data_IF_562947258587
#
_entry.id   IF_562947258587
#
_cell.length_a   1.000
_cell.length_b   1.000
_cell.length_c   1.000
_cell.angle_alpha   90.00
_cell.angle_beta   90.00
_cell.angle_gamma   90.00
#
_symmetry.space_group_name_H-M   'P 1'
#
loop_
_entity.id
_entity.type
_entity.pdbx_description
1 polymer ?
#
# COMPACT_ATOMS: atom_id res chain seq x y z
N UNK A 1 -5.99 -8.68 23.21
CA UNK A 1 -6.83 -9.64 23.44
C UNK A 1 -8.35 -9.27 23.35
N UNK A 2 -8.79 -8.46 23.80
CA UNK A 2 -10.50 -7.44 23.83
C UNK A 2 -10.70 -6.85 22.42
N UNK A 3 -9.82 -6.73 21.01
CA UNK A 3 -10.21 -6.52 20.24
C UNK A 3 -10.40 -7.26 19.08
N UNK A 4 -10.18 -9.08 19.05
CA UNK A 4 -10.38 -9.84 18.35
C UNK A 4 -12.06 -10.53 18.31
N UNK A 5 -12.67 -9.99 18.84
CA UNK A 5 -13.61 -10.65 19.49
C UNK A 5 -15.14 -10.15 18.90
N UNK A 6 -14.35 -8.58 18.04
CA UNK A 6 -15.59 -7.79 17.42
C UNK A 6 -15.28 -8.64 15.65
N UNK A 7 -14.28 -8.59 15.14
CA UNK A 7 -14.23 -8.98 13.53
C UNK A 7 -14.71 -10.34 13.27
N UNK A 8 -15.54 -10.88 14.03
CA UNK A 8 -16.22 -11.65 13.82
C UNK A 8 -17.97 -11.41 13.83
N UNK A 9 -18.25 -10.23 12.54
CA UNK A 9 -19.60 -10.14 12.19
C UNK A 9 -19.21 -10.42 11.05
N UNK A 10 -18.87 -11.12 10.15
CA UNK A 10 -18.08 -11.14 9.32
C UNK A 10 -18.90 -11.68 8.00
N UNK A 11 -20.30 -12.14 8.19
CA UNK A 11 -21.24 -12.69 6.85
C UNK A 11 -22.22 -11.70 6.73
N UNK A 12 -22.89 -11.45 7.56
CA UNK A 12 -24.03 -9.99 7.38
C UNK A 12 -23.55 -8.85 6.71
N UNK A 13 -21.92 -8.26 7.77
CA UNK A 13 -21.76 -6.88 6.74
C UNK A 13 -21.33 -6.96 5.67
N UNK A 14 -20.29 -7.88 5.32
CA UNK A 14 -20.27 -8.02 3.65
C UNK A 14 -20.60 -7.99 2.83
N UNK A 15 -22.25 -8.58 3.55
CA UNK A 15 -23.39 -8.69 2.37
C UNK A 15 -24.03 -7.45 2.17
N UNK A 16 -23.46 -6.54 3.02
CA UNK A 16 -24.34 -5.03 3.32
C UNK A 16 -23.43 -4.34 2.19
N UNK A 17 -21.89 -4.41 2.66
CA UNK A 17 -21.11 -3.61 1.84
C UNK A 17 -20.69 -3.68 0.01
N UNK A 18 -21.36 -4.23 -0.14
CA UNK A 18 -21.42 -5.49 -1.53
C UNK A 18 -22.75 -4.79 -2.71
N UNK A 19 -23.59 -4.15 -1.46
CA UNK A 19 -25.06 -3.04 -2.05
C UNK A 19 -24.29 -1.56 -1.88
N UNK A 20 -23.65 -1.43 -1.02
CA UNK A 20 -23.30 0.34 -0.89
C UNK A 20 -22.26 0.84 -2.37
N UNK A 21 -23.23 1.15 -3.00
CA UNK A 21 -22.63 0.66 -4.65
C UNK A 21 -21.89 2.29 -5.11
N UNK A 22 -21.95 3.61 -4.70
CA UNK A 22 -21.71 4.41 -5.00
C UNK A 22 -20.85 5.32 -4.64
N UNK A 23 -20.77 5.19 -2.87
CA UNK A 23 -18.72 5.70 -2.26
C UNK A 23 -17.98 4.67 -3.21
N UNK A 24 -18.94 3.39 -3.12
CA UNK A 24 -17.45 2.59 -3.52
C UNK A 24 -17.05 2.90 -4.81
N UNK A 25 -17.51 2.96 -5.75
CA UNK A 25 -17.56 3.58 -7.22
C UNK A 25 -16.39 4.82 -7.36
N UNK A 26 -16.76 5.91 -6.55
CA UNK A 26 -15.91 7.27 -6.56
C UNK A 26 -14.20 6.66 -6.30
N UNK A 27 -14.28 6.06 -5.00
CA UNK A 27 -13.08 5.48 -4.32
C UNK A 27 -12.19 4.36 -5.45
N UNK A 28 -13.39 2.98 -6.02
CA UNK A 28 -12.77 2.63 -7.33
C UNK A 28 -11.89 3.57 -8.42
N UNK A 29 -12.41 4.65 -8.82
CA UNK A 29 -12.74 5.75 -10.16
C UNK A 29 -11.25 6.46 -9.56
N UNK A 30 -10.85 6.63 -8.75
CA UNK A 30 -10.06 7.51 -7.88
C UNK A 30 -8.60 6.97 -8.49
N UNK A 31 -8.00 7.79 -9.19
CA UNK A 31 -6.76 7.32 -10.19
C UNK A 31 -5.21 8.51 -9.43
N UNK A 32 -4.69 7.77 -8.34
CA UNK A 32 -3.53 7.98 -7.73
C UNK A 32 -2.72 8.53 -8.51
N UNK A 33 -1.92 9.68 -7.45
CA UNK A 33 -0.58 10.07 -8.33
C UNK A 33 0.49 9.08 -9.16
N UNK A 34 0.70 8.00 -8.69
CA UNK A 34 1.65 7.21 -9.46
C UNK A 34 1.14 6.68 -10.64
N UNK A 35 0.16 6.84 -10.90
CA UNK A 35 -0.69 6.16 -12.50
C UNK A 35 -0.03 7.00 -13.51
N UNK A 36 -0.07 8.41 -13.31
CA UNK A 36 0.18 9.23 -14.47
C UNK A 36 2.05 9.35 -14.31
N UNK A 37 3.04 9.22 -13.36
CA UNK A 37 4.20 9.27 -13.42
C UNK A 37 4.50 7.86 -13.87
N UNK A 38 3.69 6.79 -13.45
CA UNK A 38 3.78 5.18 -14.45
C UNK A 38 3.30 5.14 -15.60
N UNK A 39 2.52 5.94 -16.47
CA UNK A 39 2.38 6.29 -17.69
C UNK A 39 3.59 7.26 -18.23
N UNK A 40 3.84 8.12 -18.10
CA UNK A 40 4.91 9.29 -18.31
C UNK A 40 6.40 7.68 -18.46
N UNK A 41 6.89 7.09 -17.51
CA UNK A 41 8.21 6.40 -17.18
C UNK A 41 8.06 5.30 -18.75
N UNK A 42 6.44 4.54 -18.44
CA UNK A 42 6.45 3.36 -20.03
C UNK A 42 6.37 4.01 -20.90
N UNK A 43 5.94 5.33 -21.63
CA UNK A 43 5.90 5.88 -22.68
C UNK A 43 7.34 6.24 -22.76
N UNK A 44 8.14 6.75 -21.97
CA UNK A 44 9.61 6.48 -22.22
C UNK A 44 10.67 5.68 -22.20
N UNK A 45 10.40 4.73 -21.75
CA UNK A 45 11.11 3.66 -21.76
C UNK A 45 11.11 2.97 -23.18
N UNK A 46 10.20 2.93 -23.57
CA UNK A 46 9.38 2.44 -25.52
C UNK A 46 10.07 3.39 -26.20
N UNK A 47 10.82 4.46 -25.97
CA UNK A 47 11.83 5.44 -26.50
C UNK A 47 12.99 5.36 -26.05
N UNK A 48 13.43 3.73 -26.65
CA UNK A 48 15.02 3.26 -26.08
C UNK A 48 16.11 4.87 -25.29
N UNK A 49 16.50 3.92 -25.04
CA UNK A 49 17.85 4.61 -23.90
C UNK A 49 18.34 5.61 -22.58
N UNK A 50 17.79 4.96 -21.23
CA UNK A 50 19.30 5.28 -20.90
C UNK A 50 18.53 5.06 -19.41
N UNK A 51 18.76 4.22 -18.41
CA UNK A 51 18.98 3.69 -16.76
C UNK A 51 18.95 5.29 -16.09
N UNK A 52 19.46 6.29 -16.63
CA UNK A 52 19.49 7.25 -15.74
C UNK A 52 18.81 8.85 -16.18
N UNK A 53 17.43 8.15 -17.03
CA UNK A 53 17.03 9.24 -17.33
C UNK A 53 15.33 8.39 -15.77
N UNK A 54 15.73 7.26 -15.45
CA UNK A 54 14.37 7.05 -14.59
C UNK A 54 14.97 7.61 -13.20
N UNK A 55 15.74 8.31 -12.51
CA UNK A 55 16.18 9.02 -11.67
C UNK A 55 15.82 10.53 -11.61
N UNK A 56 16.03 11.02 -12.77
CA UNK A 56 15.52 12.40 -13.05
C UNK A 56 13.56 12.17 -13.32
N UNK A 57 13.68 11.19 -13.37
CA UNK A 57 11.83 10.96 -12.95
C UNK A 57 10.69 11.00 -11.70
N UNK A 58 11.87 10.98 -10.43
CA UNK A 58 11.14 11.13 -9.12
C UNK A 58 12.53 11.75 -8.50
N UNK A 59 11.96 12.35 -8.51
CA UNK A 59 12.66 13.98 -7.61
C UNK A 59 12.03 14.38 -6.98
N UNK A 60 12.58 14.37 -5.32
CA UNK A 60 12.56 14.37 -4.20
C UNK A 60 12.33 15.63 -3.67
N UNK A 61 11.09 16.14 -3.22
CA UNK A 61 10.89 17.91 -2.96
C UNK A 61 11.54 18.33 -2.26
N UNK A 62 11.94 19.84 -1.97
CA UNK A 62 12.35 19.84 -0.80
C UNK A 62 11.93 19.46 0.68
N UNK A 63 10.80 19.52 0.64
CA UNK A 63 9.97 18.92 1.92
C UNK A 63 10.38 17.77 2.12
N UNK A 64 10.46 16.72 1.32
CA UNK A 64 10.62 15.18 1.16
C UNK A 64 12.23 14.95 1.74
N UNK A 65 13.06 15.51 0.81
CA UNK A 65 14.60 16.04 1.52
C UNK A 65 14.57 16.74 2.89
N UNK A 66 13.50 17.25 3.29
CA UNK A 66 14.33 17.83 4.99
C UNK A 66 13.52 16.73 5.60
N UNK A 67 12.39 15.99 5.08
CA UNK A 67 11.65 14.77 6.00
C UNK A 67 13.43 13.96 6.36
N UNK A 68 13.51 13.54 5.36
CA UNK A 68 15.21 12.24 5.00
C UNK A 68 16.31 12.86 5.68
N UNK A 69 16.57 14.36 6.11
CA UNK A 69 17.62 14.54 6.88
C UNK A 69 16.88 14.07 8.31
N UNK A 70 15.70 13.89 8.51
CA UNK A 70 15.35 13.71 10.53
C UNK A 70 15.47 12.43 10.42
N UNK A 71 15.86 11.52 9.94
CA UNK A 71 16.37 10.13 9.68
C UNK A 71 17.84 9.95 10.23
N UNK A 72 18.21 8.99 11.05
CA UNK A 72 19.59 8.85 11.51
C UNK A 72 20.50 7.83 10.71
N UNK A 73 21.64 8.76 10.10
CA UNK A 73 22.81 7.72 8.47
C UNK A 73 22.95 6.85 9.76
N UNK A 74 22.44 5.71 9.41
CA UNK A 74 23.54 4.74 10.33
C UNK A 74 23.52 3.52 8.72
N UNK A 75 24.67 2.73 8.53
CA UNK A 75 25.07 1.40 7.71
C UNK A 75 24.17 0.26 8.45
N UNK A 76 23.77 -0.88 7.84
CA UNK A 76 23.06 -1.98 8.18
C UNK A 76 23.85 -3.13 7.12
N UNK A 77 24.18 -4.22 7.84
CA UNK A 77 24.93 -5.20 7.78
C UNK A 77 23.54 -6.40 7.60
N UNK A 78 22.84 -6.33 6.14
CA UNK A 78 21.82 -7.46 6.63
C UNK A 78 21.95 -8.53 5.64
N UNK A 79 22.38 -9.73 5.91
CA UNK A 79 22.08 -10.59 5.12
C UNK A 79 21.31 -11.08 4.39
N UNK A 80 21.33 -12.28 3.68
CA UNK A 80 20.36 -12.61 2.82
C UNK A 80 19.23 -12.65 3.47
N UNK A 81 18.94 -13.13 4.45
CA UNK A 81 17.31 -13.46 4.66
C UNK A 81 16.83 -12.14 5.23
N UNK A 82 18.12 -11.49 6.08
CA UNK A 82 17.23 -10.33 6.35
C UNK A 82 16.45 -8.78 5.69
N UNK A 83 17.04 -9.02 4.33
CA UNK A 83 17.31 -8.36 3.13
C UNK A 83 15.80 -8.49 2.52
N UNK A 84 15.31 -10.30 2.36
CA UNK A 84 14.46 -10.69 2.00
C UNK A 84 12.96 -10.00 2.73
N UNK A 85 13.33 -10.04 4.14
CA UNK A 85 12.30 -10.01 5.25
C UNK A 85 12.51 -8.49 5.13
N UNK A 86 12.53 -7.82 5.28
CA UNK A 86 12.91 -5.92 4.51
C UNK A 86 12.21 -5.66 3.43
N UNK A 87 12.60 -6.32 1.97
CA UNK A 87 11.66 -6.31 0.68
C UNK A 87 9.92 -6.74 1.56
N UNK A 88 10.07 -7.91 2.13
CA UNK A 88 8.70 -8.54 2.58
C UNK A 88 7.53 -7.44 3.39
N UNK A 89 8.89 -6.89 4.07
CA UNK A 89 8.06 -5.51 5.13
C UNK A 89 7.27 -4.80 4.47
N UNK A 90 8.35 -4.24 2.88
CA UNK A 90 8.02 -2.84 2.19
C UNK A 90 6.89 -3.29 1.50
N UNK A 91 6.47 -4.39 1.28
CA UNK A 91 5.45 -5.17 0.09
C UNK A 91 4.20 -4.82 1.04
N UNK A 92 4.11 -5.36 2.17
CA UNK A 92 3.32 -4.86 3.10
C UNK A 92 2.63 -3.74 3.73
N UNK A 93 3.70 -2.64 3.71
CA UNK A 93 3.53 -1.24 4.05
C UNK A 93 3.18 -0.19 3.09
N UNK A 94 3.62 -1.10 2.24
CA UNK A 94 3.37 -0.57 0.04
C UNK A 94 1.70 -1.06 0.11
N UNK A 95 0.87 -2.06 0.27
CA UNK A 95 -0.23 -2.27 0.43
C UNK A 95 -0.91 -1.82 1.04
N UNK A 96 -0.64 -1.52 2.33
CA UNK A 96 -1.57 -0.68 3.57
C UNK A 96 -1.74 0.97 3.00
N UNK A 97 -0.62 1.25 2.28
CA UNK A 97 -0.23 2.58 2.04
C UNK A 97 -1.27 2.99 1.08
N UNK A 98 -1.03 1.82 -0.18
CA UNK A 98 -1.75 2.07 -1.47
C UNK A 98 -3.42 1.96 -1.44
N UNK A 99 -3.30 1.11 -0.11
CA UNK A 99 -5.26 0.79 0.02
C UNK A 99 -5.87 2.78 0.58
N UNK A 100 -4.93 3.09 1.60
CA UNK A 100 -5.18 4.17 2.41
C UNK A 100 -5.42 5.32 1.47
N UNK A 101 -4.72 5.90 0.59
CA UNK A 101 -4.38 6.53 -0.39
C UNK A 101 -5.92 6.93 -1.97
N UNK A 102 -6.19 5.39 -1.72
CA UNK A 102 -7.27 5.45 -2.52
C UNK A 102 -8.48 5.66 -1.83
N UNK A 103 -8.69 4.99 -0.43
CA UNK A 103 -10.00 5.30 0.15
C UNK A 103 -9.99 7.20 0.52
N UNK A 104 -8.80 7.57 0.87
CA UNK A 104 -8.92 9.19 1.05
C UNK A 104 -8.40 9.57 -0.19
N UNK A 105 -9.03 8.94 -1.44
CA UNK A 105 -8.63 10.20 -2.57
C UNK A 105 -7.55 10.97 -2.30
N UNK A 106 -6.42 10.60 -1.61
CA UNK A 106 -4.88 11.12 -0.93
C UNK A 106 -4.43 12.24 -0.37
N UNK A 107 -6.29 12.64 0.53
CA UNK A 107 -5.69 13.13 1.56
C UNK A 107 -5.67 12.65 2.81
N UNK A 108 -4.71 13.12 3.86
CA UNK A 108 -5.01 12.11 5.03
C UNK A 108 -5.36 12.58 6.05
N UNK A 109 -5.90 11.82 6.76
CA UNK A 109 -6.73 11.99 7.87
C UNK A 109 -6.24 11.40 9.54
N UNK A 110 -7.29 12.05 10.32
CA UNK A 110 -6.95 10.90 11.77
C UNK A 110 -6.79 9.48 11.73
N UNK A 111 -8.01 8.97 10.73
CA UNK A 111 -7.63 7.17 10.79
C UNK A 111 -6.91 6.81 9.81
N UNK A 112 -5.90 7.77 8.97
CA UNK A 112 -4.76 7.42 8.08
C UNK A 112 -3.73 6.81 8.78
N UNK A 113 -3.24 6.89 9.99
CA UNK A 113 -2.19 6.16 10.71
C UNK A 113 -2.86 4.92 11.56
N UNK A 114 -4.47 4.93 11.85
CA UNK A 114 -5.06 3.59 12.53
C UNK A 114 -5.13 2.42 11.19
N UNK A 115 -5.68 2.91 9.97
CA UNK A 115 -5.84 2.23 8.55
C UNK A 115 -4.52 1.05 8.24
N UNK A 116 -4.00 2.58 8.07
CA UNK A 116 -2.64 1.66 7.49
C UNK A 116 -1.68 0.83 8.20
N UNK A 117 -1.79 0.69 10.05
CA UNK A 117 -1.20 -0.20 10.85
C UNK A 117 -2.17 -1.41 10.95
N UNK A 118 -3.69 -1.12 10.74
CA UNK A 118 -4.42 -2.04 10.70
C UNK A 118 -4.30 -2.92 9.54
N UNK A 119 -3.90 -2.84 8.59
CA UNK A 119 -4.08 -3.23 7.40
C UNK A 119 -2.96 -3.73 6.80
N UNK A 120 -1.45 -3.35 7.70
CA UNK A 120 0.07 -4.24 7.94
C UNK A 120 0.24 -4.62 9.05
N UNK A 121 0.22 -6.07 8.89
CA UNK A 121 0.61 -7.23 9.82
C UNK A 121 1.95 -6.81 10.30
N UNK A 122 3.12 -6.38 9.28
CA UNK A 122 4.30 -6.01 10.27
C UNK A 122 4.50 -4.91 10.67
N UNK A 123 3.04 -4.14 10.84
CA UNK A 123 3.23 -2.43 11.84
C UNK A 123 2.25 -2.70 13.02
N UNK A 124 1.05 -3.68 13.02
CA UNK A 124 0.53 -4.06 13.95
C UNK A 124 1.13 -5.19 14.77
N UNK A 125 1.47 -6.47 14.10
CA UNK A 125 1.73 -7.48 14.88
C UNK A 125 3.45 -7.64 14.70
N UNK A 126 3.71 -6.91 14.18
CA UNK A 126 5.62 -7.48 13.98
C UNK A 126 5.81 -8.62 12.98
N UNK A 127 4.61 -8.85 12.20
CA UNK A 127 4.37 -10.49 11.21
C UNK A 127 6.02 -10.04 10.43
N UNK A 128 5.87 -11.60 10.53
CA UNK A 128 7.38 -11.77 9.46
C UNK A 128 7.15 -12.99 8.18
N UNK A 129 7.43 -12.88 7.42
CA UNK A 129 6.49 -13.00 6.09
C UNK A 129 7.71 -14.35 5.12
N UNK A 130 6.88 -15.38 4.56
CA UNK A 130 7.74 -16.32 3.81
C UNK A 130 7.70 -16.15 2.70
N UNK A 131 6.98 -15.89 2.26
CA UNK A 131 6.29 -15.43 0.28
C UNK A 131 5.33 -14.56 0.46
N UNK A 132 5.50 -14.13 -0.82
CA UNK A 132 5.29 -12.89 -0.89
C UNK A 132 3.17 -13.05 -1.53
N UNK A 133 2.84 -14.31 -1.50
CA UNK A 133 1.08 -15.04 -1.55
C UNK A 133 0.87 -14.74 0.08
N UNK A 134 1.96 -15.24 0.87
CA UNK A 134 0.90 -14.93 2.25
C UNK A 134 0.60 -13.33 2.43
N UNK A 135 1.61 -12.61 2.53
CA UNK A 135 1.49 -11.13 2.07
C UNK A 135 0.03 -10.29 1.64
N UNK A 136 -0.14 -11.15 0.37
CA UNK A 136 -1.26 -10.93 -0.41
C UNK A 136 -2.77 -11.13 0.34
N UNK A 137 -2.45 -12.52 0.58
CA UNK A 137 -4.03 -13.08 1.53
C UNK A 137 -4.22 -12.05 2.59
N UNK A 138 -2.98 -11.97 3.22
CA UNK A 138 -3.26 -11.36 4.64
C UNK A 138 -3.99 -10.00 4.41
N UNK A 139 -3.34 -9.70 3.56
CA UNK A 139 -3.87 -7.90 3.28
C UNK A 139 -5.29 -7.92 2.76
N UNK A 140 -5.38 -8.86 1.81
CA UNK A 140 -7.33 -9.23 1.34
C UNK A 140 -8.11 -9.35 2.47
N UNK A 141 -7.94 -10.32 3.34
CA UNK A 141 -8.34 -10.70 4.35
C UNK A 141 -8.15 -9.49 5.56
N UNK A 142 -7.49 -8.69 5.31
CA UNK A 142 -7.27 -7.04 6.26
C UNK A 142 -8.40 -6.50 5.83
N UNK A 143 -8.28 -6.33 4.67
CA UNK A 143 -9.19 -5.11 3.70
C UNK A 143 -10.89 -5.59 4.30
N UNK A 144 -10.79 -7.10 3.87
CA UNK A 144 -12.42 -7.56 4.37
C UNK A 144 -12.97 -7.13 5.56
N UNK A 145 -12.10 -7.04 6.56
CA UNK A 145 -12.56 -6.61 8.06
C UNK A 145 -12.01 -5.74 8.97
N UNK A 146 -11.20 -5.05 8.60
CA UNK A 146 -11.08 -3.75 9.32
C UNK A 146 -11.39 -2.31 8.43
N UNK A 147 -11.32 -2.05 7.89
CA UNK A 147 -11.36 -0.73 7.24
C UNK A 147 -12.70 -0.46 6.68
N UNK A 148 -13.51 0.90 6.66
CA UNK A 148 -14.85 1.31 6.45
C UNK A 148 -15.33 0.63 5.21
N UNK A 149 -14.23 0.19 3.80
CA UNK A 149 -14.26 0.31 2.82
C UNK A 149 -14.24 -1.71 2.68
N UNK A 150 -14.82 -2.09 2.90
CA UNK A 150 -14.44 -3.72 2.50
C UNK A 150 -14.99 -4.65 1.10
N UNK A 151 -14.29 -4.05 0.51
CA UNK A 151 -14.34 -4.31 -0.59
C UNK A 151 -13.07 -5.53 -1.94
N UNK A 152 -13.46 -6.31 -2.43
CA UNK A 152 -12.49 -7.27 -2.80
C UNK A 152 -11.89 -6.41 -4.58
N UNK A 153 -12.58 -5.58 -4.81
CA UNK A 153 -12.06 -4.54 -5.99
C UNK A 153 -11.26 -3.82 -5.22
N UNK A 154 -11.12 -3.31 -4.17
CA UNK A 154 -10.46 -2.18 -3.24
C UNK A 154 -9.17 -3.56 -3.32
N UNK A 155 -8.95 -4.08 -2.95
CA UNK A 155 -7.98 -5.59 -2.87
C UNK A 155 -7.08 -5.74 -4.26
N UNK A 156 -7.72 -6.10 -5.17
CA UNK A 156 -7.20 -5.99 -6.49
C UNK A 156 -6.65 -5.06 -7.04
N UNK A 157 -7.51 -3.71 -6.73
CA UNK A 157 -6.80 -1.91 -7.39
C UNK A 157 -5.32 -2.51 -6.62
N UNK A 158 -5.84 -2.27 -5.42
CA UNK A 158 -4.45 -1.67 -4.09
C UNK A 158 -3.27 -2.44 -5.18
N UNK A 159 -3.01 -3.53 -5.01
CA UNK A 159 -2.45 -4.36 -5.48
C UNK A 159 -1.99 -3.78 -6.60
N UNK A 160 -2.40 -3.69 -7.68
CA UNK A 160 -2.21 -3.23 -9.26
C UNK A 160 -1.00 -2.17 -8.77
N UNK A 161 -1.50 -1.09 -7.98
CA UNK A 161 -0.99 0.18 -7.62
C UNK A 161 0.63 -0.02 -6.85
N UNK A 162 0.52 -0.98 -6.32
CA UNK A 162 1.73 -1.37 -5.56
C UNK A 162 2.61 -2.39 -6.23
N UNK A 163 2.20 -3.01 -7.39
CA UNK A 163 2.87 -3.07 -8.50
C UNK A 163 3.22 -1.81 -9.22
N UNK A 164 2.57 -0.67 -9.58
CA UNK A 164 2.75 0.26 -10.53
C UNK A 164 4.15 1.09 -9.80
N UNK A 165 4.32 1.24 -8.85
CA UNK A 165 4.85 1.98 -7.34
C UNK A 165 6.64 1.14 -7.56
N UNK A 166 6.67 -0.02 -7.64
CA UNK A 166 7.39 -1.04 -7.46
C UNK A 166 8.47 -0.96 -8.44
N UNK A 167 7.65 -0.66 -9.75
CA UNK A 167 8.11 -0.25 -11.30
C UNK A 167 8.47 0.63 -11.59
N UNK A 168 8.18 1.96 -10.70
CA UNK A 168 8.88 3.51 -11.13
C UNK A 168 10.09 3.34 -10.08
#
# INVERSE_FOLDING_TARGET
MYFELVCISSASVMRADFFEDEAIKQVLEYDPWWTDTYSKMMASLEKSQEQENLAALVSFSEEEKYQLRKFVNKSYLLDKRAHRQVYYSLIDILLAYCYETRVTEGEKNVESAWNIRKLSPTLCWFETWTNVHEILVSFGRRVLCYPLYRHFKLVTKTCRDTIKILQL
#
